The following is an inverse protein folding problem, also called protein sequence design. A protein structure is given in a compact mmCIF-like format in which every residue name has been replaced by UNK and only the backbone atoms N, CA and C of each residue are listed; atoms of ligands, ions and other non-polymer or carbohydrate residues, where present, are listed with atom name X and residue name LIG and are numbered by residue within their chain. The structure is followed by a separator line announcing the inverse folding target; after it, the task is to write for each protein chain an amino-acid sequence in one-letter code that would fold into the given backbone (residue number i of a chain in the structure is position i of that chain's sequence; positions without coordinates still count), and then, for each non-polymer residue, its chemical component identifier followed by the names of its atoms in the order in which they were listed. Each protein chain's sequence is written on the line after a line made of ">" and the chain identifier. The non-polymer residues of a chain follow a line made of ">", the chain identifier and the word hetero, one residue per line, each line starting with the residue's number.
data_IF_352927448460
#
_entry.id   IF_352927448460
#
_cell.length_a   1.000
_cell.length_b   1.000
_cell.length_c   1.000
_cell.angle_alpha   90.00
_cell.angle_beta   90.00
_cell.angle_gamma   90.00
#
_symmetry.space_group_name_H-M   'P 1'
#
loop_
_entity.id
_entity.type
_entity.pdbx_description
1 polymer ?
#
# COMPACT_ATOMS: atom_id res chain seq x y z
N UNK A 1 -6.82 14.10 1.92
CA UNK A 1 -7.40 13.70 0.85
C UNK A 1 -7.28 12.35 1.04
N UNK A 2 -8.62 11.39 1.13
CA UNK A 2 -8.12 9.48 0.47
C UNK A 2 -7.62 9.42 -0.91
N UNK A 3 -7.23 8.48 -0.63
CA UNK A 3 -6.95 7.99 -1.90
C UNK A 3 -7.06 6.21 -2.09
N UNK A 4 -7.51 5.92 -3.25
CA UNK A 4 -7.59 4.04 -3.23
C UNK A 4 -6.60 3.78 -4.36
N UNK A 5 -6.21 3.05 -3.67
CA UNK A 5 -4.92 2.11 -4.47
C UNK A 5 -5.32 0.53 -4.63
N UNK A 6 -5.63 0.04 -5.62
CA UNK A 6 -6.16 -0.75 -5.81
C UNK A 6 -4.97 -1.73 -6.34
N UNK A 7 -4.99 -3.16 -5.30
CA UNK A 7 -4.28 -4.51 -5.28
C UNK A 7 -4.32 -4.77 -6.49
N UNK A 8 -3.48 -5.08 -7.29
CA UNK A 8 -3.48 -6.17 -8.81
C UNK A 8 -3.11 -7.42 -8.06
N UNK A 9 -2.75 -7.75 -6.61
CA UNK A 9 -2.50 -9.36 -6.48
C UNK A 9 -4.43 -9.81 -6.51
N UNK A 10 -5.06 -9.26 -6.95
CA UNK A 10 -6.59 -10.25 -6.63
C UNK A 10 -7.17 -9.44 -8.05
N UNK A 11 -5.92 -9.05 -9.10
CA UNK A 11 -6.68 -8.89 -10.09
C UNK A 11 -6.82 -10.21 -11.28
N UNK A 12 -7.42 -10.37 -12.52
CA UNK A 12 -7.24 -11.23 -13.78
C UNK A 12 -5.79 -10.96 -14.12
N UNK A 13 -4.54 -11.49 -13.88
CA UNK A 13 -3.64 -11.48 -14.89
C UNK A 13 -3.52 -11.61 -16.34
N UNK A 14 -4.30 -12.60 -16.34
CA UNK A 14 -4.69 -12.39 -18.27
C UNK A 14 -5.19 -11.01 -18.82
N UNK A 15 -6.20 -10.29 -18.16
CA UNK A 15 -6.74 -8.74 -18.28
C UNK A 15 -6.52 -7.77 -17.45
N UNK A 16 -4.84 -8.10 -16.77
CA UNK A 16 -4.43 -6.90 -15.67
C UNK A 16 -4.66 -5.60 -16.39
N UNK A 17 -3.98 -4.64 -17.66
CA UNK A 17 -4.38 -3.62 -17.85
C UNK A 17 -5.23 -3.13 -18.17
N UNK A 18 -6.67 -4.27 -18.86
CA UNK A 18 -7.86 -3.64 -18.60
C UNK A 18 -8.71 -3.57 -17.53
N UNK A 19 -8.87 -4.54 -16.18
CA UNK A 19 -8.61 -4.26 -14.99
C UNK A 19 -8.33 -2.87 -14.66
N UNK A 20 -6.86 -2.48 -14.39
CA UNK A 20 -6.32 -1.28 -13.72
C UNK A 20 -6.95 -0.29 -14.49
N UNK A 21 -7.16 -0.22 -16.08
CA UNK A 21 -7.55 1.09 -16.14
C UNK A 21 -9.16 0.92 -15.67
N UNK A 22 -9.78 -0.04 -15.76
CA UNK A 22 -11.39 -0.19 -15.25
C UNK A 22 -11.57 0.40 -13.52
N UNK A 23 -10.55 -0.10 -12.74
CA UNK A 23 -10.49 1.08 -11.61
C UNK A 23 -9.95 1.98 -11.32
N UNK A 24 -9.17 2.35 -12.32
CA UNK A 24 -8.62 3.72 -12.56
C UNK A 24 -9.70 4.91 -13.43
N UNK A 25 -10.99 4.45 -13.91
CA UNK A 25 -11.86 4.94 -14.43
C UNK A 25 -12.93 5.13 -13.22
N UNK A 26 -12.73 4.07 -12.31
CA UNK A 26 -13.51 4.37 -11.11
C UNK A 26 -13.26 5.17 -10.08
N UNK A 27 -12.38 6.07 -10.43
CA UNK A 27 -11.15 6.99 -9.52
C UNK A 27 -10.40 6.23 -8.56
N UNK A 28 -9.41 5.31 -8.63
CA UNK A 28 -8.49 4.75 -8.54
C UNK A 28 -7.39 5.97 -8.38
N UNK A 29 -6.64 6.22 -7.73
CA UNK A 29 -5.51 7.43 -7.76
C UNK A 29 -4.33 6.80 -7.80
N UNK A 30 -4.06 5.79 -7.32
CA UNK A 30 -2.80 4.93 -7.35
C UNK A 30 -2.89 3.51 -7.68
N UNK A 31 -2.09 3.00 -8.29
CA UNK A 31 -1.78 1.52 -8.24
C UNK A 31 -1.08 0.01 -7.39
N UNK A 32 -1.28 -0.59 -6.51
CA UNK A 32 -0.65 -1.21 -5.41
C UNK A 32 -0.26 -2.31 -6.22
N UNK A 33 0.90 -2.65 -5.73
CA UNK A 33 1.61 -3.98 -6.69
C UNK A 33 2.33 -4.80 -5.42
N UNK A 34 1.82 -6.20 -5.65
CA UNK A 34 2.29 -6.86 -4.14
C UNK A 34 3.52 -7.23 -5.00
N UNK A 35 4.73 -7.43 -4.44
CA UNK A 35 5.63 -8.12 -4.61
C UNK A 35 6.37 -9.02 -3.58
N UNK A 36 6.20 -10.53 -3.56
CA UNK A 36 6.48 -11.79 -3.03
C UNK A 36 7.92 -12.56 -3.33
N UNK A 37 8.39 -12.84 -2.95
CA UNK A 37 9.48 -14.08 -2.88
C UNK A 37 9.46 -15.52 -2.69
N UNK A 38 8.41 -15.45 -1.85
CA UNK A 38 8.31 -17.08 -1.48
C UNK A 38 9.21 -17.49 -0.04
N UNK A 39 9.91 -15.89 0.67
CA UNK A 39 11.27 -15.91 1.79
C UNK A 39 10.42 -15.02 2.44
N UNK A 40 10.33 -14.40 2.73
CA UNK A 40 9.82 -13.33 3.52
C UNK A 40 8.20 -13.55 3.62
N UNK A 41 7.68 -13.62 2.68
CA UNK A 41 6.24 -14.45 2.64
C UNK A 41 6.49 -15.72 2.39
N UNK A 42 5.17 -16.72 1.94
CA UNK A 42 5.03 -17.82 1.80
C UNK A 42 4.63 -17.82 0.47
N UNK A 43 4.62 -17.30 -0.58
CA UNK A 43 3.79 -17.14 -2.00
C UNK A 43 5.07 -16.25 -2.78
N UNK A 44 4.64 -16.16 -4.19
CA UNK A 44 5.18 -15.92 -5.32
C UNK A 44 4.24 -15.12 -6.06
N UNK A 45 4.88 -13.72 -6.26
CA UNK A 45 3.91 -13.16 -7.28
C UNK A 45 4.52 -12.80 -8.57
N UNK A 46 4.77 -11.54 -8.85
CA UNK A 46 5.33 -10.87 -9.70
C UNK A 46 6.78 -10.18 -9.33
N UNK A 47 7.75 -9.63 -11.01
CA UNK A 47 8.51 -8.66 -10.39
C UNK A 47 8.63 -7.58 -11.40
N UNK A 48 9.62 -6.84 -11.37
CA UNK A 48 9.86 -6.06 -12.41
C UNK A 48 9.51 -6.07 -13.95
N UNK A 49 9.50 -7.35 -14.70
CA UNK A 49 9.26 -7.51 -15.70
C UNK A 49 7.56 -7.11 -16.15
N UNK A 50 6.63 -7.21 -15.33
CA UNK A 50 5.36 -7.34 -14.90
C UNK A 50 4.98 -5.99 -14.87
N UNK A 51 5.61 -4.81 -13.75
CA UNK A 51 5.75 -3.46 -13.73
C UNK A 51 5.89 -3.07 -14.89
N UNK A 52 7.37 -3.20 -15.76
CA UNK A 52 7.34 -2.99 -16.35
C UNK A 52 6.30 -2.48 -17.81
N UNK A 53 5.45 -3.39 -18.09
CA UNK A 53 4.71 -4.13 -18.76
C UNK A 53 3.39 -3.23 -18.44
N UNK A 54 3.02 -3.08 -17.40
CA UNK A 54 1.91 -2.36 -16.49
C UNK A 54 2.21 -0.88 -16.51
N UNK A 55 3.01 -0.11 -16.87
CA UNK A 55 3.39 1.12 -16.40
C UNK A 55 3.37 1.69 -17.92
N UNK A 56 3.29 0.60 -19.04
CA UNK A 56 2.63 0.95 -20.42
C UNK A 56 0.94 1.12 -20.19
N UNK A 57 0.63 0.74 -19.53
CA UNK A 57 -1.24 0.99 -19.81
C UNK A 57 -1.73 1.75 -18.43
N UNK A 58 -1.18 2.43 -17.85
CA UNK A 58 -1.49 3.09 -16.64
C UNK A 58 -0.48 4.58 -16.75
N UNK A 59 -1.34 5.80 -16.40
CA UNK A 59 -0.62 6.67 -16.14
C UNK A 59 -0.77 6.96 -14.54
N UNK A 60 -1.26 6.35 -14.00
CA UNK A 60 -1.24 6.70 -12.14
C UNK A 60 -0.21 5.76 -11.72
N UNK A 61 0.18 6.58 -10.63
CA UNK A 61 1.23 6.05 -10.13
C UNK A 61 1.28 4.71 -9.74
N UNK A 62 2.39 3.79 -9.54
CA UNK A 62 2.43 2.45 -9.43
C UNK A 62 3.17 2.68 -7.87
N UNK A 63 2.65 2.07 -6.99
CA UNK A 63 3.32 2.03 -5.52
C UNK A 63 3.42 -0.14 -5.56
N UNK A 64 5.08 0.16 -4.96
CA UNK A 64 5.41 -1.18 -5.07
C UNK A 64 5.89 -1.59 -3.53
N UNK A 65 5.05 -2.38 -3.31
CA UNK A 65 4.78 -2.82 -1.57
C UNK A 65 5.98 -4.50 -1.72
N UNK A 66 7.14 -4.38 -1.32
CA UNK A 66 8.18 -5.00 -1.45
C UNK A 66 7.82 -6.18 -0.10
N UNK A 67 7.43 -7.29 -0.32
CA UNK A 67 7.27 -8.22 0.59
C UNK A 67 8.52 -9.66 0.05
N UNK A 68 9.70 -9.25 0.24
CA UNK A 68 10.95 -9.59 -0.23
C UNK A 68 12.24 -9.80 1.22
N UNK A 69 12.92 -10.86 0.87
CA UNK A 69 14.41 -10.48 1.87
C UNK A 69 15.25 -9.84 1.04
N UNK A 70 15.58 -9.04 1.61
CA UNK A 70 17.20 -8.00 1.13
C UNK A 70 16.38 -7.22 0.10
N UNK A 71 15.46 -6.31 0.46
CA UNK A 71 14.76 -5.64 -0.63
C UNK A 71 15.53 -4.39 -1.72
N UNK A 72 17.33 -4.14 -1.17
CA UNK A 72 17.78 -3.45 -1.40
C UNK A 72 18.23 -3.84 -2.44
N UNK A 73 18.63 -4.92 -2.99
CA UNK A 73 19.38 -5.50 -4.21
C UNK A 73 18.13 -5.29 -5.45
N UNK A 74 16.56 -5.10 -5.02
CA UNK A 74 16.10 -5.20 -6.15
C UNK A 74 14.93 -3.54 -6.32
N UNK A 75 15.81 -2.62 -5.27
CA UNK A 75 15.11 -1.10 -5.10
C UNK A 75 15.58 -0.65 -7.02
N UNK A 76 16.56 -0.78 -7.23
CA UNK A 76 16.63 0.18 -8.54
C UNK A 76 16.37 -0.38 -9.81
N UNK A 77 16.06 -2.08 -9.86
CA UNK A 77 15.32 -2.45 -10.69
C UNK A 77 13.75 -2.31 -10.74
N UNK A 78 12.97 -2.01 -10.04
CA UNK A 78 11.88 -1.45 -9.36
C UNK A 78 11.84 -0.50 -10.52
N UNK A 79 12.70 0.63 -9.70
CA UNK A 79 12.51 2.34 -9.98
C UNK A 79 12.96 2.46 -11.33
N UNK A 80 13.54 1.80 -12.30
CA UNK A 80 13.75 1.08 -13.38
C UNK A 80 12.77 0.52 -14.36
N UNK A 81 11.96 -0.57 -13.94
CA UNK A 81 10.58 -0.17 -14.80
C UNK A 81 9.23 0.47 -14.12
N UNK A 82 9.72 1.75 -13.62
CA UNK A 82 8.60 2.92 -14.08
C UNK A 82 7.91 2.81 -12.28
N UNK A 83 8.07 2.63 -11.19
CA UNK A 83 7.54 2.54 -9.76
C UNK A 83 7.51 4.02 -9.26
N UNK A 84 6.67 4.74 -8.91
CA UNK A 84 6.36 5.89 -8.31
C UNK A 84 7.08 5.84 -7.22
N UNK A 85 6.57 5.01 -6.06
CA UNK A 85 6.75 4.65 -4.89
C UNK A 85 7.07 3.36 -4.38
N UNK A 86 8.16 3.09 -3.41
CA UNK A 86 8.23 1.71 -2.67
C UNK A 86 8.25 1.26 -1.53
N UNK A 87 7.28 1.08 -0.98
CA UNK A 87 7.39 0.16 0.44
C UNK A 87 8.58 -0.99 0.84
N UNK A 88 8.68 -1.31 2.02
CA UNK A 88 10.23 -2.08 2.31
C UNK A 88 9.51 -2.20 4.10
N UNK A 89 9.46 -3.51 4.15
CA UNK A 89 8.97 -4.22 5.73
C UNK A 89 10.28 -3.43 6.56
N UNK A 90 10.09 -2.95 7.99
CA UNK A 90 10.46 -2.94 8.56
C UNK A 90 11.32 -3.95 9.00
N UNK A 91 11.06 -5.26 9.01
CA UNK A 91 10.97 -6.68 9.73
C UNK A 91 12.03 -6.99 8.41
N UNK A 92 11.97 -6.52 7.34
CA UNK A 92 13.10 -7.62 6.07
C UNK A 92 14.37 -6.51 5.89
N UNK A 93 14.50 -5.52 7.07
CA UNK A 93 15.50 -4.42 6.65
C UNK A 93 16.32 -4.05 7.66
N UNK A 94 17.66 -4.99 7.23
CA UNK A 94 18.74 -4.92 8.00
C UNK A 94 18.97 -2.95 8.49
N UNK A 95 19.31 -2.70 7.66
CA UNK A 95 19.59 -1.01 7.81
C UNK A 95 18.65 0.03 7.34
N UNK A 96 17.47 -0.10 8.15
CA UNK A 96 16.14 0.54 7.26
C UNK A 96 16.20 1.64 6.99
N UNK A 97 17.12 2.77 7.63
CA UNK A 97 17.67 3.91 7.47
C UNK A 97 18.06 4.40 6.04
N UNK A 98 19.45 3.33 5.82
CA UNK A 98 19.63 3.23 4.66
C UNK A 98 19.26 3.16 3.25
N UNK A 99 18.16 1.89 3.32
CA UNK A 99 17.81 1.31 2.73
C UNK A 99 16.04 2.33 1.92
N UNK A 100 15.71 3.68 3.05
CA UNK A 100 14.99 4.49 2.75
C UNK A 100 15.75 5.56 2.12
N UNK A 101 17.15 5.87 2.40
CA UNK A 101 17.70 6.74 1.50
C UNK A 101 18.13 6.15 0.03
N UNK A 102 18.19 4.67 0.21
CA UNK A 102 18.17 4.32 -1.47
C UNK A 102 17.24 4.23 -2.21
N UNK A 103 15.88 4.23 -1.92
CA UNK A 103 14.54 4.63 -2.57
C UNK A 103 14.67 5.63 -2.95
N UNK A 104 14.89 6.82 -2.04
CA UNK A 104 15.02 8.31 -2.41
C UNK A 104 15.81 8.43 -3.24
N UNK A 105 16.95 7.73 -3.42
CA UNK A 105 18.19 8.01 -4.72
C UNK A 105 17.69 7.52 -6.01
N UNK A 106 16.03 6.65 -5.88
CA UNK A 106 15.76 6.55 -7.47
C UNK A 106 14.66 7.07 -7.83
N UNK A 107 14.63 8.79 -7.15
CA UNK A 107 13.54 9.53 -7.57
C UNK A 107 12.19 8.64 -6.79
N UNK A 108 11.87 7.92 -6.29
CA UNK A 108 10.57 7.48 -5.25
C UNK A 108 9.96 7.66 -4.11
N UNK A 109 9.26 7.79 -3.83
CA UNK A 109 8.68 8.02 -2.56
C UNK A 109 8.99 6.87 -2.17
N UNK A 110 9.73 7.00 -0.40
CA UNK A 110 9.83 5.90 0.44
C UNK A 110 9.16 5.73 1.58
N UNK A 111 8.48 4.68 1.36
CA UNK A 111 7.56 3.53 2.00
C UNK A 111 7.98 2.96 3.28
N UNK A 112 7.69 3.05 4.62
CA UNK A 112 8.04 1.41 5.37
C UNK A 112 7.08 1.43 6.15
N UNK A 113 6.72 -0.48 6.15
CA UNK A 113 5.58 -1.26 6.30
C UNK A 113 5.89 -1.72 7.71
N UNK A 114 5.00 -1.93 8.56
CA UNK A 114 4.84 -2.57 9.84
C UNK A 114 4.22 -3.70 9.25
N UNK A 115 4.33 -4.90 9.94
CA UNK A 115 3.21 -6.11 9.99
C UNK A 115 2.85 -5.85 11.03
N UNK A 116 1.36 -6.83 11.21
CA UNK A 116 0.73 -6.63 12.41
C UNK A 116 0.88 -6.80 14.14
N UNK A 117 2.05 -7.50 14.29
CA UNK A 117 2.68 -7.62 15.19
C UNK A 117 4.04 -7.17 15.59
N UNK A 118 4.61 -5.66 14.74
CA UNK A 118 5.56 -5.02 14.90
C UNK A 118 5.04 -3.80 15.80
N UNK A 119 5.03 -3.20 16.47
CA UNK A 119 5.14 -2.14 16.71
C UNK A 119 5.56 -0.99 16.44
N UNK A 120 4.71 0.30 16.11
CA UNK A 120 4.86 1.57 15.36
C UNK A 120 6.35 2.80 15.74
N UNK A 121 6.53 2.34 17.20
CA UNK A 121 7.90 2.72 17.86
C UNK A 121 9.18 2.81 17.43
N UNK A 122 8.97 1.28 17.00
CA UNK A 122 10.26 0.80 15.87
C UNK A 122 10.65 1.69 14.79
N UNK A 123 9.76 2.33 14.54
CA UNK A 123 9.96 3.62 13.17
C UNK A 123 10.27 5.44 14.09
N UNK A 124 10.58 5.08 15.65
CA UNK A 124 10.80 6.33 15.44
C UNK A 124 12.05 7.40 15.34
N UNK A 125 13.02 6.64 14.85
CA UNK A 125 14.34 7.10 14.24
C UNK A 125 13.75 7.52 12.62
N UNK A 126 13.21 6.88 11.65
CA UNK A 126 12.99 7.39 10.59
C UNK A 126 11.50 7.79 9.81
N UNK A 127 10.81 8.52 10.91
CA UNK A 127 9.20 8.81 10.52
C UNK A 127 9.57 10.46 9.98
N UNK A 128 10.64 11.38 9.94
CA UNK A 128 10.92 12.19 9.31
C UNK A 128 11.53 12.27 7.97
N UNK A 129 12.07 11.03 7.94
CA UNK A 129 12.34 10.51 6.37
C UNK A 129 11.47 9.69 5.44
N UNK A 130 10.21 9.11 5.69
CA UNK A 130 9.46 8.43 4.72
C UNK A 130 8.57 9.32 4.74
N UNK A 131 7.73 9.08 3.09
CA UNK A 131 6.92 9.82 2.72
C UNK A 131 5.66 9.45 2.94
N UNK A 132 5.38 7.58 3.14
CA UNK A 132 4.02 7.20 4.20
C UNK A 132 4.87 6.13 4.72
N UNK A 133 3.82 5.95 5.98
CA UNK A 133 3.77 4.27 6.83
C UNK A 133 2.49 3.33 5.92
N UNK A 134 3.39 2.43 5.37
CA UNK A 134 2.10 0.82 5.55
C UNK A 134 1.77 0.42 6.90
N UNK A 135 0.64 0.46 6.75
CA UNK A 135 0.27 -0.46 8.32
C UNK A 135 -0.65 -2.09 7.77
N UNK A 136 -0.07 -3.05 7.89
CA UNK A 136 -0.53 -4.14 7.56
C UNK A 136 -1.39 -4.35 8.59
N UNK A 137 -2.85 -4.95 8.22
CA UNK A 137 -4.03 -4.86 8.59
C UNK A 137 -4.50 -6.28 8.66
N UNK A 138 -3.54 -7.56 7.96
CA UNK A 138 -3.52 -8.86 7.62
C UNK A 138 -2.32 -9.05 8.18
N UNK A 139 -1.86 -10.63 8.30
CA UNK A 139 -0.30 -10.94 7.68
C UNK A 139 -0.14 -11.13 6.59
N UNK A 140 1.22 -10.22 6.00
CA UNK A 140 1.27 -10.34 4.36
C UNK A 140 1.30 -11.99 4.14
N UNK A 141 1.35 -11.91 2.50
CA UNK A 141 1.34 -13.16 1.61
C UNK A 141 0.23 -13.58 1.13
N UNK A 142 -1.03 -13.34 1.45
CA UNK A 142 -2.17 -14.11 0.61
C UNK A 142 -2.87 -12.50 0.50
N UNK A 143 -3.82 -12.25 -0.33
CA UNK A 143 -5.17 -11.76 -0.46
C UNK A 143 -6.77 -12.76 -0.07
N UNK A 144 -7.40 -11.85 0.05
CA UNK A 144 -8.84 -12.19 0.83
C UNK A 144 -9.23 -12.31 1.87
N UNK A 145 -8.11 -11.97 3.03
CA UNK A 145 -8.27 -12.22 3.80
C UNK A 145 -8.32 -11.30 5.17
N UNK A 146 -9.12 -11.68 6.30
CA UNK A 146 -9.92 -11.06 7.34
C UNK A 146 -9.25 -10.34 7.84
N UNK A 147 -9.83 -8.75 7.57
CA UNK A 147 -9.23 -7.88 8.49
C UNK A 147 -9.01 -7.86 10.09
N UNK A 148 -8.02 -7.35 10.86
CA UNK A 148 -7.21 -7.60 12.07
C UNK A 148 -7.66 -6.09 12.61
N UNK A 149 -8.86 -6.26 13.66
CA UNK A 149 -9.00 -4.72 14.42
C UNK A 149 -8.33 -4.41 14.96
N UNK A 150 -7.45 -5.21 15.31
CA UNK A 150 -6.41 -4.22 16.45
C UNK A 150 -5.11 -3.44 15.65
N UNK A 151 -5.23 -3.07 14.53
CA UNK A 151 -4.56 -2.52 13.91
C UNK A 151 -4.75 -1.12 13.72
N UNK A 152 -6.02 -0.65 13.97
CA UNK A 152 -6.32 0.37 14.13
C UNK A 152 -5.97 1.60 15.04
N UNK A 153 -5.19 0.68 16.16
CA UNK A 153 -4.30 1.86 17.48
C UNK A 153 -3.74 2.18 16.67
N UNK A 154 -2.85 1.26 15.79
CA UNK A 154 -1.03 2.01 15.25
C UNK A 154 -1.71 3.31 13.96
N UNK A 155 -2.60 2.85 13.40
CA UNK A 155 -3.17 4.04 12.52
C UNK A 155 -3.30 4.95 13.70
N UNK A 156 -3.99 5.46 14.31
CA UNK A 156 -4.44 6.44 15.70
C UNK A 156 -3.18 7.10 15.83
N UNK A 157 -2.00 5.55 16.37
CA UNK A 157 -0.79 6.04 16.91
C UNK A 157 0.04 6.92 16.13
N UNK A 158 0.28 6.99 15.06
CA UNK A 158 0.54 7.54 13.93
C UNK A 158 0.51 8.59 13.48
N UNK A 159 -1.17 8.62 13.37
CA UNK A 159 -1.62 9.75 12.92
C UNK A 159 -1.69 10.81 14.63
N UNK A 160 -1.25 10.39 15.89
CA UNK A 160 -0.81 11.24 17.02
C UNK A 160 0.88 11.55 16.77
N UNK A 161 1.50 10.82 16.83
CA UNK A 161 2.69 11.10 16.52
C UNK A 161 2.97 12.18 15.66
N UNK A 162 2.49 12.04 14.12
CA UNK A 162 2.30 12.87 13.10
C UNK A 162 2.54 14.69 13.58
N UNK A 163 0.92 14.51 13.80
CA UNK A 163 0.66 15.78 14.81
C UNK A 163 1.46 16.44 15.99
N UNK A 164 1.90 15.69 16.54
CA UNK A 164 2.73 15.78 17.82
C UNK A 164 4.08 16.57 17.32
N UNK A 165 4.75 16.11 16.10
CA UNK A 165 6.03 16.12 15.92
C UNK A 165 6.05 17.06 14.54
N UNK A 166 4.93 17.82 14.13
CA UNK A 166 4.62 18.20 12.98
C UNK A 166 5.23 17.59 11.22
N UNK A 167 5.21 16.32 11.26
CA UNK A 167 5.65 15.45 10.49
C UNK A 167 4.64 15.18 9.32
N UNK A 168 4.66 15.10 7.95
CA UNK A 168 4.28 15.08 7.02
C UNK A 168 3.80 13.49 6.44
N UNK A 169 4.39 12.65 7.01
CA UNK A 169 3.99 11.46 5.83
C UNK A 169 2.43 10.98 6.20
N UNK A 170 2.29 10.40 5.32
CA UNK A 170 1.14 9.74 5.48
C UNK A 170 0.81 8.44 6.05
N UNK A 171 -0.80 8.17 6.16
CA UNK A 171 -0.86 6.60 6.30
C UNK A 171 -1.79 5.46 5.56
N UNK A 172 -1.27 4.85 5.14
CA UNK A 172 -1.61 3.77 4.07
C UNK A 172 -1.80 2.62 4.61
N UNK A 173 -2.94 2.16 4.70
CA UNK A 173 -3.64 0.55 5.56
C UNK A 173 -3.47 -0.52 4.21
N UNK A 174 -3.14 -1.75 4.28
CA UNK A 174 -3.22 -2.94 2.91
C UNK A 174 -3.93 -4.40 4.01
N UNK A 175 -4.79 -5.22 3.53
CA UNK A 175 -5.74 -5.63 4.33
C UNK A 175 -7.04 -5.68 4.88
N UNK A 176 -7.76 -7.08 3.55
CA UNK A 176 -9.39 -6.88 4.51
C UNK A 176 -9.56 -5.15 4.28
N UNK A 177 -9.57 -4.29 3.79
CA UNK A 177 -10.52 -3.30 3.01
C UNK A 177 -11.09 -3.64 2.13
N UNK A 178 -12.45 -3.65 2.83
CA UNK A 178 -14.07 -3.49 2.00
C UNK A 178 -14.64 -1.98 2.15
N UNK A 179 -16.33 -2.65 2.07
CA UNK A 179 -16.95 -1.51 2.37
C UNK A 179 -17.83 -1.58 3.83
N UNK A 180 -16.96 -2.48 4.77
CA UNK A 180 -17.52 -3.23 5.97
C UNK A 180 -16.56 -2.44 6.97
N UNK A 181 -15.41 -2.11 6.26
CA UNK A 181 -14.07 -1.86 7.20
C UNK A 181 -13.44 -0.43 7.12
N UNK A 182 -13.73 -0.29 5.62
CA UNK A 182 -13.06 1.31 5.12
C UNK A 182 -13.70 2.40 6.09
N UNK A 183 -14.55 2.76 6.89
CA UNK A 183 -14.69 3.63 7.73
C UNK A 183 -14.33 3.83 9.13
N UNK A 184 -14.02 2.62 9.30
CA UNK A 184 -13.12 2.47 10.42
C UNK A 184 -11.84 3.11 10.38
N UNK A 185 -11.10 2.34 8.96
CA UNK A 185 -9.58 2.69 8.78
C UNK A 185 -9.13 3.94 8.36
N UNK A 186 -10.41 4.83 8.17
CA UNK A 186 -10.53 6.43 7.51
C UNK A 186 -10.57 7.14 8.91
N UNK A 187 -11.61 6.87 10.21
CA UNK A 187 -11.54 7.55 11.01
C UNK A 187 -10.66 7.30 12.34
N UNK A 188 -9.29 5.68 11.87
CA UNK A 188 -8.02 5.59 12.39
C UNK A 188 -7.21 6.42 11.82
N UNK A 189 -7.33 6.89 10.31
CA UNK A 189 -6.79 7.80 10.37
C UNK A 189 -5.95 7.63 8.82
N UNK A 190 -6.23 6.19 8.45
CA UNK A 190 -5.55 6.06 6.74
C UNK A 190 -6.03 7.12 5.98
N UNK A 191 -5.15 7.45 5.20
CA UNK A 191 -5.20 8.15 3.77
C UNK A 191 -4.93 7.56 2.46
N UNK A 192 -4.26 6.41 2.49
CA UNK A 192 -4.16 5.68 1.64
C UNK A 192 -4.44 4.51 1.75
N UNK A 193 -5.54 3.49 0.39
CA UNK A 193 -6.68 2.81 1.22
C UNK A 193 -6.15 1.46 0.14
N UNK A 194 -5.35 0.27 0.14
CA UNK A 194 -4.81 -1.08 -0.10
C UNK A 194 -6.37 -1.64 -0.27
N UNK A 195 -6.84 -1.97 -1.46
CA UNK A 195 -8.21 -2.96 -1.60
C UNK A 195 -8.57 -3.56 -2.95
N UNK A 196 -7.74 -4.78 -2.76
CA UNK A 196 -7.14 -5.80 -3.61
C UNK A 196 -8.76 -6.52 -4.07
N UNK A 197 -9.37 -7.73 -3.38
CA UNK A 197 -10.67 -8.30 -3.32
C UNK A 197 -11.32 -7.76 -3.72
N UNK A 198 -12.07 -6.50 -2.68
CA UNK A 198 -13.04 -5.64 -2.49
C UNK A 198 -13.04 -5.06 -4.07
N UNK A 199 -12.40 -4.60 -4.84
CA UNK A 199 -12.20 -3.96 -6.12
C UNK A 199 -12.09 -4.95 -7.24
N UNK A 200 -11.36 -6.34 -7.42
CA UNK A 200 -10.94 -6.92 -8.50
C UNK A 200 -11.94 -7.99 -8.08
N UNK A 201 -12.33 -8.61 -7.12
CA UNK A 201 -12.63 -9.99 -6.65
C UNK A 201 -14.02 -10.45 -7.30
N UNK A 202 -14.33 -10.10 -7.72
CA UNK A 202 -16.22 -9.72 -8.27
C UNK A 202 -16.63 -8.36 -9.62
N UNK A 203 -17.32 -8.75 -9.62
CA UNK A 203 -18.42 -8.05 -10.44
C UNK A 203 -17.27 -7.01 -11.47
N UNK A 204 -17.87 -5.56 -11.27
CA UNK A 204 -16.92 -4.66 -12.26
C UNK A 204 -15.91 -3.78 -11.16
N UNK A 205 -14.61 -4.04 -11.73
CA UNK A 205 -13.48 -3.22 -11.07
C UNK A 205 -14.06 -1.78 -10.96
N UNK A 206 -14.43 -1.19 -11.69
CA UNK A 206 -14.74 0.78 -12.03
C UNK A 206 -15.86 0.61 -10.74
N UNK A 207 -17.07 0.53 -10.66
CA UNK A 207 -18.02 0.34 -10.03
C UNK A 207 -17.76 0.03 -8.56
N UNK A 208 -16.83 -1.38 -8.41
CA UNK A 208 -16.72 -0.97 -6.70
C UNK A 208 -15.43 -0.36 -5.83
N UNK A 209 -14.40 0.51 -7.41
CA UNK A 209 -13.60 1.66 -6.86
C UNK A 209 -14.44 2.03 -6.77
N UNK A 210 -15.34 2.94 -7.20
CA UNK A 210 -16.74 4.13 -7.35
C UNK A 210 -17.13 4.04 -5.50
N UNK A 211 -17.73 3.12 -5.38
CA UNK A 211 -18.41 2.69 -4.14
C UNK A 211 -17.77 2.40 -3.11
N UNK A 212 -16.21 2.01 -3.09
CA UNK A 212 -15.69 2.25 -1.96
C UNK A 212 -14.74 3.35 -1.69
N UNK A 213 -14.71 4.11 -2.48
CA UNK A 213 -14.33 5.82 -2.83
C UNK A 213 -14.87 6.44 -1.98
N UNK A 214 -16.10 6.13 -2.44
CA UNK A 214 -17.29 6.98 -1.85
C UNK A 214 -17.28 6.74 -0.34
N UNK A 215 -17.48 6.09 -0.20
CA UNK A 215 -17.93 5.16 1.59
C UNK A 215 -16.86 5.55 2.48
N UNK A 216 -15.74 5.95 1.95
CA UNK A 216 -14.04 6.23 2.21
C UNK A 216 -14.29 7.70 2.97
N UNK A 217 -14.66 8.21 1.49
CA UNK A 217 -15.06 9.94 1.53
C UNK A 217 -15.77 10.60 2.07
N UNK A 218 -17.13 9.65 2.33
CA UNK A 218 -18.10 9.95 3.15
C UNK A 218 -17.65 9.62 4.72
N UNK A 219 -17.07 8.73 4.95
CA UNK A 219 -16.58 8.80 6.67
C UNK A 219 -14.94 9.42 6.45
N UNK A 220 -14.42 10.48 5.84
CA UNK A 220 -13.42 11.33 6.09
C UNK A 220 -14.42 12.55 6.28
N UNK A 221 -15.76 12.89 5.89
CA UNK A 221 -16.11 14.31 6.27
C UNK A 221 -17.19 13.74 7.66
N UNK A 222 -17.23 12.75 8.66
CA UNK A 222 -18.08 12.57 9.39
C UNK A 222 -16.78 13.03 10.59
N UNK A 223 -15.62 12.93 10.14
CA UNK A 223 -14.72 12.50 11.37
C UNK A 223 -14.29 14.03 11.91
N UNK A 224 -15.46 15.20 11.80
CA UNK A 224 -15.77 16.59 12.06
C UNK A 224 -16.52 17.17 13.66
#
# INVERSE_FOLDING_TARGET
>A
MIELAPSILSADFARLGEQVRAAGDGGASVIHVDIMDGHFVPNLTIGPPVVKSLRKVTELPLDCHLMIENPDDFIPAFADAGVNWISVHQEACRHLNRTLHLIKSQDCRAGVVLNPATPVDTLAEVLDIVDYVLVMSVNPGFGAQQFIPSTLHKMRRLAEIRSQRGLTYRIEVDGGVALETVADVVRAGAEILVAGNAVFGHGDPRRNAQDLLKAATEAALQKV
#
